data_IF_425631769171
#
_entry.id   IF_425631769171
#
_cell.length_a   1.000
_cell.length_b   1.000
_cell.length_c   1.000
_cell.angle_alpha   90.00
_cell.angle_beta   90.00
_cell.angle_gamma   90.00
#
_symmetry.space_group_name_H-M   'P 1'
#
loop_
_entity.id
_entity.type
_entity.pdbx_description
1 polymer ?
#
# COMPACT_ATOMS: atom_id res chain seq x y z
N UNK A 1 -14.98 -3.84 -4.24
CA UNK A 1 -16.34 -3.19 -3.70
C UNK A 1 -16.19 -3.22 -2.20
N UNK A 2 -15.97 -1.86 -1.68
CA UNK A 2 -15.56 -1.80 -0.61
C UNK A 2 -17.43 -1.92 0.38
N UNK A 3 -16.90 -2.10 1.87
CA UNK A 3 -17.70 -2.57 2.20
C UNK A 3 -19.06 -1.88 2.55
N UNK A 4 -19.15 -0.18 2.34
CA UNK A 4 -20.19 0.59 2.19
C UNK A 4 -21.17 -0.10 1.22
N UNK A 5 -20.40 0.43 0.04
CA UNK A 5 -21.31 -0.58 -0.98
C UNK A 5 -21.76 -1.81 -0.87
N UNK A 6 -21.47 -2.88 -0.35
CA UNK A 6 -21.79 -3.97 -0.04
C UNK A 6 -23.38 -4.45 1.15
N UNK A 7 -22.65 -2.92 1.86
CA UNK A 7 -24.16 -3.19 2.93
C UNK A 7 -25.04 -2.13 2.37
N UNK A 8 -24.75 -1.20 1.63
CA UNK A 8 -25.65 -0.36 0.37
C UNK A 8 -26.82 -0.46 -0.29
N UNK A 9 -26.27 -1.93 -0.92
CA UNK A 9 -26.56 -2.92 -1.85
C UNK A 9 -27.76 -3.92 -1.49
N UNK A 10 -27.52 -4.12 0.06
CA UNK A 10 -28.33 -5.04 0.93
C UNK A 10 -29.30 -4.60 0.93
N UNK A 11 -29.70 -2.87 1.15
CA UNK A 11 -31.15 -2.40 1.05
C UNK A 11 -31.84 -2.24 -0.30
N UNK A 12 -31.56 -2.14 -0.94
CA UNK A 12 -31.86 -2.66 -2.40
C UNK A 12 -32.69 -4.29 -2.81
N UNK A 13 -32.19 -5.05 -1.81
CA UNK A 13 -32.72 -6.61 -1.54
C UNK A 13 -33.25 -6.68 -0.43
N UNK A 14 -33.48 -5.98 0.30
CA UNK A 14 -33.92 -6.08 1.59
C UNK A 14 -34.70 -4.71 2.29
N UNK A 15 -35.60 -4.42 1.53
CA UNK A 15 -35.78 -2.78 1.96
C UNK A 15 -36.14 -2.36 3.78
N UNK A 16 -36.71 -3.64 4.09
CA UNK A 16 -37.15 -3.42 5.50
C UNK A 16 -35.81 -3.35 6.65
N UNK A 17 -34.96 -3.32 6.25
CA UNK A 17 -33.63 -3.48 6.51
C UNK A 17 -33.26 -1.91 7.32
N UNK A 18 -33.31 -1.51 6.19
CA UNK A 18 -33.51 0.20 6.03
C UNK A 18 -34.32 1.02 7.12
N UNK A 19 -35.49 0.47 8.20
CA UNK A 19 -35.85 0.99 9.16
C UNK A 19 -34.78 0.17 10.63
N UNK A 20 -34.19 -0.31 10.36
CA UNK A 20 -33.46 -0.62 11.57
C UNK A 20 -32.32 0.31 12.11
N UNK A 21 -32.33 0.71 13.20
CA UNK A 21 -31.47 1.42 13.59
C UNK A 21 -30.13 1.48 13.84
N UNK A 22 -29.95 -0.47 13.86
CA UNK A 22 -28.59 -0.88 13.63
C UNK A 22 -27.86 -1.09 12.11
N UNK A 23 -28.61 -1.33 11.19
CA UNK A 23 -28.42 -0.95 9.89
C UNK A 23 -28.05 0.79 9.74
N UNK A 24 -28.75 1.66 9.96
CA UNK A 24 -28.71 2.93 9.67
C UNK A 24 -27.16 3.63 10.41
N UNK A 25 -26.77 3.04 11.77
CA UNK A 25 -25.77 3.08 12.07
C UNK A 25 -24.54 2.85 11.61
N UNK A 26 -24.72 0.98 11.41
CA UNK A 26 -23.66 1.12 10.28
C UNK A 26 -22.80 1.31 9.01
N UNK A 27 -24.22 1.61 8.28
CA UNK A 27 -23.95 2.40 7.23
C UNK A 27 -23.64 3.37 7.00
N UNK A 28 -23.61 4.64 8.00
CA UNK A 28 -22.92 5.67 8.33
C UNK A 28 -21.62 5.34 8.86
N UNK A 29 -21.51 4.51 9.94
CA UNK A 29 -19.93 4.12 9.79
C UNK A 29 -19.03 3.53 8.97
N UNK A 30 -19.12 2.96 8.04
CA UNK A 30 -18.82 2.53 7.10
C UNK A 30 -18.40 3.39 5.55
N UNK A 31 -19.73 4.53 5.76
CA UNK A 31 -19.72 5.39 4.95
C UNK A 31 -18.60 6.69 4.97
N UNK A 32 -18.33 7.20 6.91
CA UNK A 32 -17.76 8.02 7.11
C UNK A 32 -15.85 7.13 7.08
N UNK A 33 -16.16 5.67 7.19
CA UNK A 33 -14.76 4.97 6.90
C UNK A 33 -14.54 5.09 5.96
N UNK A 34 -15.46 5.09 4.64
CA UNK A 34 -14.85 5.28 3.46
C UNK A 34 -14.41 6.33 3.13
N UNK A 35 -15.24 7.48 3.38
CA UNK A 35 -14.57 8.70 3.13
C UNK A 35 -13.18 8.98 3.39
N UNK A 36 -13.06 8.72 4.56
CA UNK A 36 -11.64 8.89 5.10
C UNK A 36 -10.19 8.09 4.62
N UNK A 37 -10.60 6.67 4.71
CA UNK A 37 -10.18 6.06 3.24
C UNK A 37 -9.62 6.66 2.15
N UNK A 38 -10.41 6.90 1.24
CA UNK A 38 -10.58 7.74 0.04
C UNK A 38 -9.93 8.92 0.32
N UNK A 39 -9.59 10.37 1.76
CA UNK A 39 -9.17 10.90 1.74
C UNK A 39 -7.40 10.73 1.78
N UNK A 40 -7.39 9.57 3.09
CA UNK A 40 -5.50 9.36 2.52
C UNK A 40 -5.18 8.65 1.10
N UNK A 41 -6.00 7.87 0.53
CA UNK A 41 -5.90 7.43 -0.90
C UNK A 41 -5.41 9.17 -1.95
N UNK A 42 -6.13 9.63 -1.84
CA UNK A 42 -5.81 11.17 -2.19
C UNK A 42 -4.53 11.88 -1.91
N UNK A 43 -4.34 12.07 -0.69
CA UNK A 43 -3.14 12.54 0.22
C UNK A 43 -2.17 12.00 -0.75
N UNK A 44 -2.01 10.57 -0.09
CA UNK A 44 -0.72 9.29 0.10
C UNK A 44 -0.09 9.36 -2.10
N UNK A 45 -1.27 9.48 -2.87
CA UNK A 45 -1.12 9.80 -4.06
C UNK A 45 -0.70 11.22 -4.61
N UNK A 46 -1.26 12.25 -4.37
CA UNK A 46 -0.54 13.15 -4.10
C UNK A 46 0.81 13.52 -4.09
N UNK A 47 0.90 12.93 -3.17
CA UNK A 47 2.51 13.39 -2.19
C UNK A 47 3.57 12.77 -3.09
N UNK A 48 3.38 10.72 -3.14
CA UNK A 48 4.19 10.19 -3.83
C UNK A 48 4.11 10.58 -5.58
N UNK A 49 2.99 11.17 -6.12
CA UNK A 49 3.29 11.82 -7.41
C UNK A 49 4.14 13.27 -7.39
N UNK A 50 3.82 13.71 -6.87
CA UNK A 50 5.14 15.07 -6.47
C UNK A 50 6.91 14.77 -5.87
N UNK A 51 6.65 13.69 -5.17
CA UNK A 51 7.84 12.72 -5.14
C UNK A 51 8.29 12.42 -6.05
N UNK A 52 7.81 11.42 -7.01
CA UNK A 52 8.67 10.81 -8.17
C UNK A 52 8.62 11.76 -9.46
N UNK A 53 7.38 12.70 -9.34
CA UNK A 53 8.09 13.83 -10.72
C UNK A 53 9.07 14.63 -10.58
N UNK A 54 9.33 14.93 -8.79
CA UNK A 54 10.67 15.46 -8.73
C UNK A 54 11.90 14.82 -9.10
N UNK A 55 12.04 13.79 -8.43
CA UNK A 55 13.18 13.09 -8.55
C UNK A 55 13.36 12.72 -9.65
N UNK A 56 12.87 12.83 -10.90
CA UNK A 56 12.39 12.35 -12.24
C UNK A 56 12.89 13.69 -13.03
N UNK A 57 12.41 14.78 -12.22
CA UNK A 57 13.14 16.26 -12.90
C UNK A 57 14.51 16.80 -12.87
N UNK A 58 14.71 15.85 -11.40
CA UNK A 58 16.07 16.55 -11.10
C UNK A 58 17.48 15.08 -11.49
N UNK A 59 16.86 14.10 -12.21
CA UNK A 59 17.76 12.63 -12.52
C UNK A 59 18.02 11.76 -11.01
N UNK A 60 17.29 12.15 -10.06
CA UNK A 60 17.22 11.31 -8.97
C UNK A 60 16.95 10.24 -9.19
N UNK A 61 17.22 8.91 -9.27
CA UNK A 61 17.08 7.62 -9.26
C UNK A 61 16.39 7.27 -8.35
N UNK A 62 15.10 6.86 -8.00
CA UNK A 62 13.96 6.63 -7.22
C UNK A 62 13.34 4.85 -7.52
N UNK A 63 13.75 4.29 -6.27
CA UNK A 63 12.87 2.70 -5.56
C UNK A 63 11.58 3.33 -4.84
N UNK A 64 10.47 2.83 -4.92
CA UNK A 64 9.52 2.59 -4.11
C UNK A 64 9.41 1.27 -3.28
N UNK A 65 9.09 0.98 -2.09
CA UNK A 65 8.63 0.48 -1.34
C UNK A 65 7.13 -0.06 -0.61
N UNK A 66 6.90 -1.80 -0.59
CA UNK A 66 5.36 -1.59 0.24
C UNK A 66 6.11 -1.79 1.38
N UNK A 67 4.53 -1.55 2.23
CA UNK A 67 4.39 -2.13 3.79
C UNK A 67 4.78 -3.77 3.86
N UNK A 68 5.64 -3.96 4.94
CA UNK A 68 5.64 -5.58 5.22
C UNK A 68 4.63 -5.94 5.64
N UNK A 69 3.47 -5.35 5.75
CA UNK A 69 2.11 -6.02 6.58
C UNK A 69 1.01 -5.39 5.43
N UNK A 70 -0.11 -6.10 5.79
CA UNK A 70 -1.19 -6.04 4.69
C UNK A 70 -1.79 -4.79 4.63
N UNK A 71 -1.30 -3.43 4.22
CA UNK A 71 -2.13 -2.05 3.90
C UNK A 71 -2.21 -2.00 2.40
N UNK A 72 -3.95 -2.77 2.16
CA UNK A 72 -4.50 -2.88 0.63
C UNK A 72 -4.12 -1.57 -0.02
N UNK A 73 -4.91 -0.37 1.01
CA UNK A 73 -4.81 1.00 0.37
C UNK A 73 -3.31 1.67 -0.10
N UNK A 74 -2.76 1.78 0.70
CA UNK A 74 -1.22 1.96 0.44
C UNK A 74 -0.26 1.33 0.08
N UNK A 75 -0.41 -0.11 -0.55
CA UNK A 75 0.24 -0.71 -0.74
C UNK A 75 -0.02 -0.53 -2.58
N UNK A 76 -1.71 -0.57 -2.81
CA UNK A 76 -2.30 -0.01 -4.03
C UNK A 76 -1.54 0.75 -4.92
N UNK A 77 -1.91 2.22 -3.60
CA UNK A 77 -1.06 3.60 -4.56
C UNK A 77 0.65 3.56 -4.93
N UNK A 78 0.99 2.65 -3.61
CA UNK A 78 2.43 2.26 -4.33
C UNK A 78 2.79 1.52 -5.55
N UNK A 79 1.84 0.72 -5.61
CA UNK A 79 2.32 -0.40 -6.90
C UNK A 79 1.66 0.85 -8.62
N UNK A 80 0.49 1.58 -8.07
CA UNK A 80 -0.06 2.70 -8.60
C UNK A 80 0.98 3.63 -9.51
N UNK A 81 1.72 4.01 -8.41
CA UNK A 81 2.84 5.20 -8.73
C UNK A 81 4.10 4.80 -9.46
N UNK A 82 4.62 3.54 -8.76
CA UNK A 82 5.80 2.77 -9.69
C UNK A 82 5.40 2.30 -10.90
N UNK A 83 3.91 1.63 -11.38
CA UNK A 83 3.90 1.59 -12.67
C UNK A 83 3.50 2.94 -13.27
N UNK A 84 3.13 4.48 -12.88
CA UNK A 84 3.11 5.36 -13.53
C UNK A 84 4.72 5.53 -14.10
N UNK A 85 5.47 5.90 -13.14
CA UNK A 85 6.98 6.60 -12.93
C UNK A 85 8.16 5.85 -13.52
N UNK A 86 7.52 4.01 -13.96
CA UNK A 86 8.62 3.18 -14.34
C UNK A 86 9.24 3.10 -13.12
N UNK A 87 8.74 2.87 -11.86
CA UNK A 87 10.15 3.15 -10.42
C UNK A 87 10.12 1.17 -10.12
N UNK A 88 11.21 0.88 -9.67
CA UNK A 88 11.34 -0.53 -9.01
C UNK A 88 10.90 -0.33 -8.09
N UNK A 89 9.95 -1.63 -7.83
CA UNK A 89 9.32 -1.80 -6.65
C UNK A 89 10.20 -2.81 -5.25
N UNK A 90 9.86 -2.35 -4.20
CA UNK A 90 10.37 -3.50 -3.72
C UNK A 90 9.52 -3.87 -2.27
N UNK A 91 9.40 -5.20 -2.39
CA UNK A 91 8.23 -6.27 -2.41
C UNK A 91 8.44 -6.61 -0.88
N UNK A 92 7.96 -5.78 -0.08
CA UNK A 92 8.27 -6.61 1.06
C UNK A 92 7.09 -7.75 1.95
N UNK A 93 5.92 -7.53 1.37
CA UNK A 93 4.66 -7.83 2.19
C UNK A 93 5.07 -9.31 1.57
N UNK A 94 5.21 -9.60 0.55
CA UNK A 94 5.34 -11.09 -0.23
C UNK A 94 6.48 -11.59 0.56
N UNK A 95 7.34 -10.95 0.61
CA UNK A 95 8.60 -11.69 1.50
C UNK A 95 8.21 -12.14 2.80
N UNK A 96 7.08 -11.00 3.84
CA UNK A 96 6.68 -11.11 5.03
C UNK A 96 5.61 -11.76 5.21
N UNK A 97 4.63 -12.28 4.22
CA UNK A 97 3.56 -12.96 4.72
C UNK A 97 4.10 -14.32 4.97
N UNK A 98 5.00 -15.10 4.58
CA UNK A 98 5.50 -16.60 4.92
C UNK A 98 6.73 -16.74 5.89
N UNK A 99 7.03 -15.12 6.66
CA UNK A 99 7.63 -15.38 8.02
C UNK A 99 7.04 -15.81 9.39
N UNK A 100 7.67 -17.02 9.98
CA UNK A 100 6.97 -17.09 11.28
C UNK A 100 8.40 -17.62 12.31
N UNK A 101 8.05 -17.17 13.24
CA UNK A 101 6.96 -16.50 13.98
C UNK A 101 6.39 -15.10 14.18
N UNK A 102 5.65 -14.44 13.47
CA UNK A 102 5.74 -13.01 13.34
C UNK A 102 6.33 -12.26 14.46
N UNK A 103 6.21 -12.54 15.76
CA UNK A 103 6.91 -11.84 16.91
C UNK A 103 8.49 -11.42 16.95
N UNK A 104 9.16 -12.26 15.48
CA UNK A 104 10.79 -12.06 15.91
C UNK A 104 10.79 -11.13 14.84
N UNK A 105 9.82 -10.26 13.91
CA UNK A 105 9.90 -10.17 13.04
C UNK A 105 9.46 -8.37 13.26
N UNK A 106 8.21 -8.15 14.22
CA UNK A 106 7.47 -7.49 14.22
C UNK A 106 7.51 -7.22 15.62
N UNK A 107 7.31 -5.96 16.63
CA UNK A 107 7.22 -5.64 17.72
C UNK A 107 5.80 -6.44 17.96
N UNK A 108 4.46 -5.30 17.51
CA UNK A 108 3.29 -4.85 17.78
C UNK A 108 2.67 -5.67 15.66
N UNK A 109 1.86 -5.19 15.27
CA UNK A 109 0.92 -5.17 14.42
C UNK A 109 1.37 -4.60 13.13
N UNK A 110 2.46 -3.74 13.01
CA UNK A 110 3.21 -3.11 11.96
C UNK A 110 4.49 -2.60 11.97
N UNK A 111 4.91 -2.43 13.58
CA UNK A 111 6.94 -1.75 13.92
C UNK A 111 7.35 -3.27 13.96
N UNK A 112 8.23 -2.68 12.14
CA UNK A 112 9.40 -4.28 12.42
C UNK A 112 9.96 -3.99 13.52
N UNK A 113 10.65 -5.30 14.11
CA UNK A 113 12.24 -5.33 15.17
C UNK A 113 13.14 -5.48 14.25
N UNK A 114 14.18 -5.03 15.16
CA UNK A 114 15.53 -4.93 13.97
C UNK A 114 15.73 -6.53 13.26
N UNK A 115 15.53 -7.35 13.83
CA UNK A 115 15.60 -8.80 12.45
C UNK A 115 14.41 -8.50 11.40
N UNK A 116 13.02 -7.75 11.60
CA UNK A 116 12.59 -7.00 10.76
C UNK A 116 12.88 -6.39 9.74
N UNK A 117 13.25 -5.50 10.16
CA UNK A 117 14.09 -4.27 9.21
C UNK A 117 15.38 -4.58 8.55
N UNK A 118 16.38 -5.41 9.12
CA UNK A 118 17.58 -6.40 8.44
C UNK A 118 16.40 -6.76 7.11
N UNK A 119 15.66 -7.62 7.11
CA UNK A 119 14.94 -8.50 6.13
C UNK A 119 14.68 -7.31 4.89
N UNK A 120 14.14 -5.94 5.35
CA UNK A 120 13.66 -4.74 5.07
C UNK A 120 15.19 -3.93 4.11
N UNK A 121 16.06 -4.29 4.46
CA UNK A 121 17.43 -3.43 4.29
C UNK A 121 18.16 -4.67 3.08
N UNK A 122 18.15 -5.80 3.57
CA UNK A 122 18.45 -6.61 2.38
C UNK A 122 17.65 -6.63 0.89
N UNK A 123 16.32 -6.53 1.21
CA UNK A 123 15.37 -6.68 -0.10
C UNK A 123 15.76 -5.26 -0.86
N UNK A 124 15.99 -4.03 0.10
CA UNK A 124 16.00 -2.58 -0.83
C UNK A 124 17.87 -2.63 -1.21
N UNK A 125 18.91 -3.41 -0.66
CA UNK A 125 20.04 -3.59 -1.07
C UNK A 125 20.27 -4.48 -2.50
N UNK A 126 19.36 -5.57 -2.52
CA UNK A 126 18.99 -6.24 -3.64
C UNK A 126 18.02 -5.34 -4.78
N UNK A 127 17.37 -4.89 -4.65
CA UNK A 127 16.74 -4.03 -5.79
C UNK A 127 17.65 -3.17 -6.15
N UNK A 128 18.46 -1.93 -5.38
CA UNK A 128 19.74 -1.01 -5.50
C UNK A 128 20.40 -2.10 -6.79
N UNK A 129 20.86 -2.89 -6.18
CA UNK A 129 22.25 -3.70 -7.19
C UNK A 129 21.32 -4.08 -8.49
N UNK A 130 20.07 -4.60 -8.54
CA UNK A 130 19.97 -5.04 -9.54
C UNK A 130 19.50 -3.65 -10.56
N UNK A 131 19.33 -2.60 -10.01
CA UNK A 131 18.99 -1.46 -11.15
C UNK A 131 20.21 -0.74 -11.44
N UNK A 132 21.21 -1.04 -10.80
CA UNK A 132 22.22 -0.75 -11.27
C UNK A 132 22.75 -1.30 -12.53
N UNK A 133 22.98 -2.58 -12.32
CA UNK A 133 23.36 -3.73 -13.45
C UNK A 133 22.72 -3.52 -14.57
N UNK A 134 21.68 -2.81 -14.54
CA UNK A 134 20.62 -2.99 -15.95
C UNK A 134 21.45 -1.67 -16.56
N UNK A 135 22.03 -0.87 -15.92
CA UNK A 135 21.99 0.51 -16.38
C UNK A 135 23.80 0.57 -17.23
N UNK A 136 24.35 -0.69 -17.16
CA UNK A 136 25.22 -0.88 -18.00
C UNK A 136 26.14 -1.87 -19.04
N UNK A 137 24.92 -2.57 -18.95
CA UNK A 137 24.27 -2.92 -21.04
C UNK A 137 23.94 -1.72 -22.00
N UNK A 138 25.06 -0.80 -22.00
CA UNK A 138 24.83 -0.22 -23.40
C UNK A 138 24.42 -1.33 -24.43
N UNK A 139 23.50 -0.83 -25.37
CA UNK A 139 23.21 -1.17 -26.68
C UNK A 139 24.25 -0.89 -27.20
N UNK A 140 24.50 -2.43 -28.29
CA UNK A 140 25.59 -2.20 -29.53
C UNK A 140 24.68 -1.66 -30.89
#
# INVERSE_FOLDING_TARGET
KMLYDKLAALADENPDITLSRMYQNHLKLYRDKQKWEDGIGDWLRHDLDAIAALCRQRGIKLIIQKYPVSYPLANSVIEEIARKYDLPVVDHLTRFRDLEPKKDYFYDDDHCTPAGHRIMAENIYQTLVKTQTVTHEKPN
#
